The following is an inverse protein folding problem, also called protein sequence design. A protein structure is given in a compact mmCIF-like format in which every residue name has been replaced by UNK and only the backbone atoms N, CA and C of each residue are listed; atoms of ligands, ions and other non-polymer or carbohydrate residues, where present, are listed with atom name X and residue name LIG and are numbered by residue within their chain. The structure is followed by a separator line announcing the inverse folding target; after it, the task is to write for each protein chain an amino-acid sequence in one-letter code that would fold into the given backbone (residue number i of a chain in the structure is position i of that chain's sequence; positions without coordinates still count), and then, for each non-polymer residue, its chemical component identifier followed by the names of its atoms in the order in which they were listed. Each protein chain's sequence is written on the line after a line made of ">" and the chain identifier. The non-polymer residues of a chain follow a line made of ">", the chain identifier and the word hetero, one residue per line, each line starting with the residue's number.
data_IF_362998298108
#
_entry.id   IF_362998298108
#
_cell.length_a   1.000
_cell.length_b   1.000
_cell.length_c   1.000
_cell.angle_alpha   90.00
_cell.angle_beta   90.00
_cell.angle_gamma   90.00
#
_symmetry.space_group_name_H-M   'P 1'
#
loop_
_entity.id
_entity.type
_entity.pdbx_description
1 polymer ?
#
# COMPACT_ATOMS: atom_id res chain seq x y z
N UNK A 1 17.82 -26.24 11.35
CA UNK A 1 19.36 -26.30 10.90
C UNK A 1 19.83 -25.06 11.77
N UNK A 2 20.02 -23.92 11.38
CA UNK A 2 20.13 -22.63 11.56
C UNK A 2 20.58 -22.40 12.95
N UNK A 3 19.52 -22.72 13.85
CA UNK A 3 19.38 -22.27 15.37
C UNK A 3 20.70 -22.73 16.72
N UNK A 4 21.51 -23.73 15.81
CA UNK A 4 22.49 -24.18 16.73
C UNK A 4 23.45 -23.45 16.46
N UNK A 5 23.74 -22.71 15.80
CA UNK A 5 25.06 -22.24 15.39
C UNK A 5 25.61 -20.57 16.76
N UNK A 6 26.46 -20.90 17.38
CA UNK A 6 26.57 -19.86 18.95
C UNK A 6 26.17 -18.56 18.24
N UNK A 7 26.72 -17.83 17.34
CA UNK A 7 26.24 -16.40 16.84
C UNK A 7 24.56 -16.38 17.04
N UNK A 8 24.25 -17.32 15.97
CA UNK A 8 22.53 -17.43 16.29
C UNK A 8 21.92 -17.22 17.55
N UNK A 9 22.27 -18.27 18.13
CA UNK A 9 21.98 -18.23 19.38
C UNK A 9 21.77 -17.78 20.62
N UNK A 10 22.94 -16.78 20.48
CA UNK A 10 23.38 -15.82 21.04
C UNK A 10 22.37 -14.41 20.87
N UNK A 11 22.56 -14.21 19.46
CA UNK A 11 21.35 -13.46 19.07
C UNK A 11 20.08 -13.42 19.23
N UNK A 12 19.40 -14.87 19.54
CA UNK A 12 18.08 -15.28 19.69
C UNK A 12 18.09 -15.14 21.23
N UNK A 13 18.83 -15.19 22.04
CA UNK A 13 19.04 -15.31 23.46
C UNK A 13 18.25 -14.79 24.65
N UNK A 14 18.68 -13.35 24.34
CA UNK A 14 17.95 -12.28 24.74
C UNK A 14 17.30 -11.70 23.84
N UNK A 15 15.96 -10.57 24.29
CA UNK A 15 15.32 -9.57 24.21
C UNK A 15 15.66 -8.23 24.42
N UNK A 16 16.36 -7.70 23.89
CA UNK A 16 16.81 -5.97 24.28
C UNK A 16 15.43 -5.02 23.14
N UNK A 17 14.76 -5.52 22.68
CA UNK A 17 13.62 -4.81 21.79
C UNK A 17 12.04 -5.15 22.30
N UNK A 18 10.93 -4.47 23.04
CA UNK A 18 9.60 -4.81 22.68
C UNK A 18 8.95 -4.43 21.23
N UNK A 19 8.41 -5.33 20.48
CA UNK A 19 7.85 -4.78 19.44
C UNK A 19 6.95 -4.18 19.41
N UNK A 20 6.06 -3.89 20.77
CA UNK A 20 4.84 -3.16 20.97
C UNK A 20 5.24 -1.54 21.18
N UNK A 21 6.51 -1.54 21.67
CA UNK A 21 7.08 -0.17 21.46
C UNK A 21 7.08 0.63 19.77
N UNK A 22 7.07 -0.13 18.77
CA UNK A 22 6.93 0.20 17.65
C UNK A 22 5.54 1.12 17.60
N UNK A 23 4.60 0.94 18.16
CA UNK A 23 3.01 1.42 18.13
C UNK A 23 2.46 2.14 19.65
N UNK A 24 3.60 1.94 20.71
CA UNK A 24 3.13 1.87 21.93
C UNK A 24 4.12 2.89 22.57
N UNK A 25 5.28 2.82 22.28
CA UNK A 25 6.55 3.72 23.03
C UNK A 25 6.42 5.10 22.98
N UNK A 26 7.18 5.82 24.21
CA UNK A 26 7.17 7.13 24.05
C UNK A 26 7.29 7.90 23.15
N UNK A 27 8.64 7.41 22.51
CA UNK A 27 8.62 8.48 21.18
C UNK A 27 8.93 7.32 19.80
N UNK A 28 8.57 7.85 18.71
CA UNK A 28 8.85 7.37 17.05
C UNK A 28 9.77 6.13 16.95
N UNK A 29 9.81 5.02 16.49
CA UNK A 29 11.01 4.27 16.56
C UNK A 29 10.85 3.97 15.07
N UNK A 30 12.21 4.28 14.52
CA UNK A 30 12.73 3.58 13.48
C UNK A 30 13.32 2.23 13.60
N UNK A 31 12.99 1.27 12.63
CA UNK A 31 13.74 0.06 12.99
C UNK A 31 14.00 -0.37 11.98
N UNK A 32 15.44 -0.72 11.77
CA UNK A 32 15.98 -0.99 10.11
C UNK A 32 16.71 -2.57 11.00
N UNK A 33 15.59 -3.35 9.77
CA UNK A 33 16.95 -4.58 9.63
C UNK A 33 17.33 -4.72 8.53
N UNK A 34 19.16 -4.76 8.40
CA UNK A 34 20.00 -5.07 7.38
C UNK A 34 20.21 -6.52 7.47
N UNK A 35 20.49 -7.15 6.28
CA UNK A 35 21.07 -8.06 6.17
C UNK A 35 21.83 -8.26 4.34
N UNK A 36 23.04 -8.96 4.82
CA UNK A 36 23.64 -9.09 3.64
C UNK A 36 22.85 -9.91 2.50
N UNK A 37 23.03 -9.50 1.16
CA UNK A 37 22.35 -10.19 -0.13
C UNK A 37 23.23 -11.32 -0.57
N UNK A 38 24.60 -11.72 -0.13
CA UNK A 38 25.30 -12.66 -0.32
C UNK A 38 25.47 -13.98 0.19
N UNK A 39 24.43 -13.69 1.49
CA UNK A 39 24.52 -14.77 2.23
C UNK A 39 22.61 -14.44 3.07
N UNK A 40 22.04 -16.09 2.60
CA UNK A 40 20.76 -16.16 2.99
C UNK A 40 20.88 -17.21 3.99
N UNK A 41 21.82 -17.37 5.17
CA UNK A 41 21.61 -18.46 5.97
C UNK A 41 21.19 -17.57 7.24
N UNK A 42 20.61 -16.35 7.34
CA UNK A 42 19.95 -16.38 8.47
C UNK A 42 18.68 -15.45 8.37
N UNK A 43 18.57 -15.45 6.74
CA UNK A 43 16.63 -15.24 5.65
C UNK A 43 15.58 -15.42 7.02
N UNK A 44 15.40 -16.53 7.21
CA UNK A 44 14.30 -17.48 7.97
C UNK A 44 14.24 -16.50 9.72
N UNK A 45 15.31 -15.73 9.61
CA UNK A 45 15.55 -15.38 11.09
C UNK A 45 14.44 -13.55 11.09
N UNK A 46 15.05 -13.47 9.65
CA UNK A 46 14.34 -11.98 9.65
C UNK A 46 12.80 -12.50 9.37
N UNK A 47 12.38 -13.44 8.59
CA UNK A 47 11.11 -13.77 8.21
C UNK A 47 10.34 -14.41 9.34
N UNK A 48 10.94 -14.57 10.48
CA UNK A 48 10.18 -15.13 11.85
C UNK A 48 10.17 -13.70 12.64
N UNK A 49 11.12 -12.65 12.83
CA UNK A 49 10.71 -11.43 13.12
C UNK A 49 9.60 -10.76 12.66
N UNK A 50 9.95 -10.66 11.20
CA UNK A 50 8.25 -9.90 10.69
C UNK A 50 7.51 -10.41 10.92
N UNK A 51 7.27 -11.75 11.01
CA UNK A 51 5.90 -12.72 11.31
C UNK A 51 5.22 -12.47 12.92
N UNK A 52 6.24 -12.02 13.33
CA UNK A 52 6.36 -12.05 15.19
C UNK A 52 5.76 -10.34 14.91
N UNK A 53 6.55 -9.38 14.06
CA UNK A 53 6.02 -8.09 14.29
C UNK A 53 4.44 -7.91 13.64
N UNK A 54 4.21 -8.67 12.79
CA UNK A 54 2.69 -8.85 12.19
C UNK A 54 1.67 -9.01 13.14
N UNK A 55 2.33 -9.89 14.21
CA UNK A 55 1.18 -10.82 14.92
C UNK A 55 1.37 -10.02 16.56
N UNK A 56 2.27 -9.84 16.91
CA UNK A 56 2.08 -8.48 17.88
C UNK A 56 1.06 -7.55 17.69
N UNK A 57 1.44 -7.02 16.55
CA UNK A 57 1.08 -5.50 16.34
C UNK A 57 -0.81 -5.53 15.89
N UNK A 58 -0.97 -6.56 15.23
CA UNK A 58 -2.28 -6.94 14.90
C UNK A 58 -2.88 -7.37 16.10
N UNK A 59 -2.66 -8.10 17.03
CA UNK A 59 -3.25 -8.40 18.42
C UNK A 59 -3.45 -7.17 19.32
N UNK A 60 -2.28 -6.48 19.33
CA UNK A 60 -2.52 -4.94 20.10
C UNK A 60 -3.48 -4.26 19.45
N UNK A 61 -3.51 -4.01 18.19
CA UNK A 61 -4.84 -3.63 17.28
C UNK A 61 -6.25 -4.09 18.02
N UNK A 62 -6.38 -5.78 17.83
CA UNK A 62 -7.24 -6.45 18.38
C UNK A 62 -7.76 -5.71 19.87
N UNK A 63 -7.29 -5.79 20.39
CA UNK A 63 -7.51 -5.49 21.86
C UNK A 63 -7.46 -4.23 22.25
N UNK A 64 -7.48 -3.07 21.83
CA UNK A 64 -7.45 -1.82 21.78
C UNK A 64 -8.62 -1.73 22.03
N UNK A 65 -9.35 -0.36 22.56
CA UNK A 65 -10.77 -0.30 22.80
C UNK A 65 -11.07 0.00 21.07
N UNK A 66 -10.39 0.64 20.32
CA UNK A 66 -10.73 1.09 19.25
C UNK A 66 -10.68 0.51 17.96
N UNK A 67 -10.23 -1.08 18.26
CA UNK A 67 -9.48 -1.93 17.51
C UNK A 67 -8.06 -1.15 16.47
N UNK A 68 -7.79 -0.48 17.00
CA UNK A 68 -6.73 0.44 16.50
C UNK A 68 -5.26 0.50 17.26
N UNK A 69 -4.43 0.48 16.39
CA UNK A 69 -3.11 1.00 17.13
C UNK A 69 -3.34 2.02 17.53
N UNK A 70 -2.32 2.68 18.70
CA UNK A 70 -2.70 4.09 18.94
C UNK A 70 -1.62 5.40 18.02
N UNK A 71 -0.50 4.63 17.74
CA UNK A 71 0.14 5.33 16.82
C UNK A 71 0.62 3.87 15.04
N UNK A 72 0.29 4.57 14.14
CA UNK A 72 0.67 4.16 12.66
C UNK A 72 1.66 3.21 12.94
N UNK A 73 1.70 2.33 12.26
CA UNK A 73 3.15 1.82 11.92
C UNK A 73 3.34 1.62 10.45
N UNK A 74 4.38 1.93 10.27
CA UNK A 74 4.85 1.89 9.20
C UNK A 74 5.61 0.73 8.16
N UNK A 75 5.35 -0.42 7.64
CA UNK A 75 6.56 -0.92 7.13
C UNK A 75 6.85 -0.86 5.76
N UNK A 76 7.83 -0.78 5.67
CA UNK A 76 8.30 -0.49 4.28
C UNK A 76 9.48 -1.51 3.70
N UNK A 77 9.05 -2.61 2.74
CA UNK A 77 9.77 -3.69 2.35
C UNK A 77 10.10 -3.40 0.54
N UNK A 78 11.68 -2.83 0.78
CA UNK A 78 12.26 -2.67 -0.34
C UNK A 78 12.44 -3.54 -1.22
N UNK A 79 12.49 -4.65 -1.27
CA UNK A 79 12.43 -5.90 -1.88
C UNK A 79 11.85 -7.35 -1.22
N UNK A 80 10.45 -7.36 -1.45
CA UNK A 80 9.85 -8.50 -0.98
C UNK A 80 10.14 -9.80 -1.80
N UNK A 81 10.28 -9.59 -2.52
CA UNK A 81 10.48 -11.02 -3.81
C UNK A 81 12.12 -11.35 -3.11
N UNK A 82 12.72 -11.03 -2.67
CA UNK A 82 14.28 -11.72 -2.03
C UNK A 82 14.03 -11.62 -0.52
N UNK A 83 13.26 -11.00 0.19
CA UNK A 83 12.36 -11.65 1.56
C UNK A 83 12.10 -13.15 1.53
N UNK A 84 12.51 -14.30 2.18
CA UNK A 84 11.65 -15.07 2.70
C UNK A 84 10.35 -15.43 2.32
N UNK A 85 9.52 -16.00 2.32
CA UNK A 85 7.89 -16.18 3.26
C UNK A 85 7.63 -15.35 4.49
N UNK A 86 6.77 -14.28 4.12
CA UNK A 86 6.71 -14.13 5.93
C UNK A 86 5.21 -14.76 6.22
N UNK A 87 4.86 -15.34 7.13
CA UNK A 87 3.90 -16.22 7.36
C UNK A 87 2.59 -15.45 7.58
N UNK A 88 1.89 -15.30 7.38
CA UNK A 88 0.47 -14.20 7.43
C UNK A 88 0.66 -13.17 7.08
N UNK A 89 1.44 -13.08 6.05
CA UNK A 89 1.02 -11.57 5.14
C UNK A 89 0.09 -10.74 4.70
N UNK A 90 -0.69 -12.09 3.93
CA UNK A 90 -1.53 -11.63 3.30
C UNK A 90 -2.59 -11.15 4.25
N UNK A 91 -3.04 -11.77 5.33
CA UNK A 91 -3.90 -11.34 6.30
C UNK A 91 -3.58 -10.28 6.74
N UNK A 92 -2.34 -10.08 7.10
CA UNK A 92 -2.30 -8.75 8.01
C UNK A 92 -2.46 -7.36 7.22
N UNK A 93 -2.38 -7.72 5.49
CA UNK A 93 -2.10 -6.56 4.43
C UNK A 93 -3.81 -6.22 4.86
N UNK A 94 -4.50 -6.89 4.46
CA UNK A 94 -6.19 -7.26 4.60
C UNK A 94 -6.70 -6.24 5.61
N UNK A 95 -5.94 -6.63 6.82
CA UNK A 95 -6.52 -6.11 8.26
C UNK A 95 -6.21 -4.74 8.58
N UNK A 96 -4.64 -4.64 7.92
CA UNK A 96 -3.76 -3.84 8.66
C UNK A 96 -4.33 -1.94 8.71
N UNK A 97 -4.83 -1.68 7.18
CA UNK A 97 -5.76 -0.59 7.05
C UNK A 97 -6.11 0.17 8.37
N UNK A 98 -7.28 -0.71 8.68
CA UNK A 98 -8.33 -0.30 10.08
C UNK A 98 -7.68 -0.42 11.19
N UNK A 99 -6.23 -0.99 11.55
CA UNK A 99 -5.46 -1.26 12.65
C UNK A 99 -4.15 -0.38 12.84
N UNK A 100 -4.19 0.80 11.96
CA UNK A 100 -3.22 1.45 11.82
C UNK A 100 -1.79 1.20 11.01
N UNK A 101 -1.77 -0.30 10.51
CA UNK A 101 -1.03 -0.97 9.87
C UNK A 101 -0.94 -0.38 8.56
N UNK A 102 0.37 -0.27 8.13
CA UNK A 102 0.41 0.54 6.41
C UNK A 102 1.89 -0.15 5.94
N UNK A 103 1.60 -0.52 4.85
CA UNK A 103 2.35 -1.10 4.30
C UNK A 103 2.76 -1.15 2.96
N UNK A 104 3.88 -0.73 2.78
CA UNK A 104 4.51 -0.59 0.87
C UNK A 104 5.49 -2.17 1.03
N UNK A 105 5.15 -2.14 -0.35
CA UNK A 105 5.54 -3.56 -0.62
C UNK A 105 6.53 -2.65 -2.34
N UNK A 106 7.64 -2.81 -2.09
CA UNK A 106 8.71 -2.81 -3.50
C UNK A 106 8.74 -3.94 -3.96
N UNK A 107 8.69 -4.59 -5.35
CA UNK A 107 8.83 -5.36 -5.72
C UNK A 107 9.55 -5.91 -7.36
N UNK A 108 10.12 -5.55 -7.74
CA UNK A 108 11.03 -5.97 -8.67
C UNK A 108 10.10 -6.73 -10.09
N UNK A 109 9.20 -8.08 -9.75
CA UNK A 109 8.74 -8.46 -10.16
C UNK A 109 7.42 -9.03 -9.80
N UNK A 110 6.52 -9.78 -10.07
CA UNK A 110 5.11 -10.39 -9.59
C UNK A 110 5.54 -12.10 -9.14
N UNK A 111 6.58 -12.57 -10.42
CA UNK A 111 6.97 -13.61 -10.25
C UNK A 111 7.88 -14.16 -9.45
N UNK A 112 8.31 -13.28 -9.19
CA UNK A 112 9.52 -13.06 -7.65
C UNK A 112 8.91 -13.73 -6.63
N UNK A 113 7.47 -13.11 -6.25
CA UNK A 113 6.17 -12.98 -5.48
C UNK A 113 5.98 -14.51 -5.43
N UNK A 114 5.60 -15.20 -6.37
CA UNK A 114 4.54 -16.49 -7.06
C UNK A 114 5.59 -17.20 -6.67
N UNK A 115 7.47 -17.21 -6.80
CA UNK A 115 7.91 -18.37 -6.12
C UNK A 115 8.05 -18.30 -4.91
N UNK A 116 7.92 -17.17 -4.03
CA UNK A 116 7.85 -17.03 -2.39
C UNK A 116 6.50 -17.18 -1.66
N UNK A 117 5.60 -17.26 -2.54
CA UNK A 117 4.12 -17.56 -1.92
C UNK A 117 3.36 -18.06 -2.86
N UNK A 118 3.43 -18.90 -3.73
CA UNK A 118 2.93 -19.29 -4.88
C UNK A 118 1.96 -18.33 -5.61
N UNK A 119 1.10 -18.81 -6.91
CA UNK A 119 0.10 -17.71 -7.52
C UNK A 119 -1.11 -17.28 -6.71
N UNK A 120 -1.59 -18.55 -6.07
CA UNK A 120 -2.76 -17.91 -5.01
C UNK A 120 -1.93 -16.43 -3.69
N UNK A 121 -1.27 -17.08 -3.57
CA UNK A 121 -0.49 -15.89 -2.20
C UNK A 121 -0.07 -14.20 -3.09
N UNK A 122 0.84 -14.93 -3.90
CA UNK A 122 0.93 -13.17 -4.57
C UNK A 122 -0.47 -12.80 -5.15
N UNK A 123 -1.30 -13.40 -5.97
CA UNK A 123 -2.19 -12.68 -6.46
C UNK A 123 -3.27 -11.84 -4.82
N UNK A 124 -3.57 -12.96 -3.98
CA UNK A 124 -3.97 -12.16 -2.52
C UNK A 124 -2.97 -10.93 -1.95
N UNK A 125 -1.60 -10.91 -1.96
CA UNK A 125 -0.94 -9.95 -1.85
C UNK A 125 -1.33 -9.21 -2.27
N UNK A 126 -1.06 -9.23 -4.14
CA UNK A 126 -1.36 -7.72 -5.03
C UNK A 126 -2.93 -7.55 -4.66
N UNK A 127 -3.89 -7.77 -4.96
CA UNK A 127 -5.04 -8.09 -4.26
C UNK A 127 -5.40 -7.00 -3.04
N UNK A 128 -4.53 -6.91 -1.71
CA UNK A 128 -4.32 -6.49 -1.08
C UNK A 128 -4.26 -5.04 -1.24
N UNK A 129 -3.47 -4.84 -2.00
CA UNK A 129 -2.84 -3.49 -1.91
C UNK A 129 -3.27 -2.36 -2.66
N UNK A 130 -4.49 -1.40 -2.02
CA UNK A 130 -5.36 -0.65 -2.52
C UNK A 130 -4.66 0.68 -3.18
N UNK A 131 -3.24 0.47 -3.41
CA UNK A 131 -2.66 1.59 -4.31
C UNK A 131 -1.33 0.83 -5.19
N UNK A 132 -1.00 0.41 -6.73
CA UNK A 132 -0.54 -0.26 -6.90
C UNK A 132 0.02 1.32 -8.03
N UNK A 133 1.53 0.83 -7.85
CA UNK A 133 2.38 2.44 -8.82
C UNK A 133 3.35 1.25 -9.57
N UNK A 134 3.47 1.53 -11.19
CA UNK A 134 4.11 0.72 -12.00
C UNK A 134 5.24 1.95 -12.65
N UNK A 135 6.22 1.63 -11.91
CA UNK A 135 7.21 2.58 -12.09
C UNK A 135 7.57 2.03 -13.54
N UNK A 136 8.56 1.14 -13.52
CA UNK A 136 8.74 0.76 -15.09
C UNK A 136 8.77 -1.21 -14.66
N UNK A 137 7.95 -1.79 -15.77
CA UNK A 137 8.04 -3.20 -15.46
C UNK A 137 9.31 -3.73 -16.34
N UNK A 138 9.97 -4.56 -15.54
CA UNK A 138 11.06 -5.26 -16.11
C UNK A 138 10.86 -6.49 -17.49
N UNK A 139 9.50 -7.24 -17.08
CA UNK A 139 9.67 -8.23 -18.17
C UNK A 139 7.78 -7.89 -18.67
N UNK A 140 7.41 -8.16 -19.78
CA UNK A 140 6.23 -8.39 -20.28
C UNK A 140 4.83 -9.00 -19.48
N UNK A 141 4.98 -9.96 -18.61
CA UNK A 141 3.88 -10.29 -18.25
C UNK A 141 3.67 -9.40 -16.83
N UNK A 142 4.25 -8.88 -16.09
CA UNK A 142 3.75 -7.98 -15.16
C UNK A 142 3.09 -7.00 -15.97
N UNK A 143 3.87 -6.34 -16.86
CA UNK A 143 3.31 -5.08 -17.78
C UNK A 143 1.71 -5.32 -18.25
N UNK A 144 1.51 -6.67 -18.90
CA UNK A 144 0.58 -7.20 -18.99
C UNK A 144 -0.59 -7.25 -17.96
N UNK A 145 -0.30 -7.36 -17.13
CA UNK A 145 -0.66 -7.20 -16.17
C UNK A 145 -2.07 -6.10 -15.30
N UNK A 146 -0.51 -5.17 -15.23
CA UNK A 146 -0.70 -3.77 -14.91
C UNK A 146 -1.75 -2.97 -16.17
N UNK A 147 -1.48 -3.76 -17.27
CA UNK A 147 -2.21 -2.73 -18.69
C UNK A 147 -4.03 -3.57 -18.64
N UNK A 148 -3.90 -4.60 -18.12
CA UNK A 148 -5.21 -5.39 -17.89
C UNK A 148 -5.87 -4.63 -16.69
N UNK A 149 -5.49 -3.93 -15.60
CA UNK A 149 -5.72 -3.45 -14.37
C UNK A 149 -6.36 -2.57 -14.91
N UNK A 150 -5.41 -1.22 -15.86
CA UNK A 150 -5.81 0.21 -16.74
C UNK A 150 -7.49 -0.02 -16.88
N UNK A 151 -7.20 -1.13 -18.12
CA UNK A 151 -8.55 -1.09 -18.41
C UNK A 151 -8.28 -0.72 -19.91
N UNK A 152 -9.45 -0.94 -20.32
CA UNK A 152 -10.20 -0.31 -21.95
C UNK A 152 -10.64 0.57 -22.68
N UNK A 153 -10.26 1.17 -23.18
CA UNK A 153 -10.79 2.08 -23.98
C UNK A 153 -11.86 1.74 -25.58
N UNK A 154 -12.66 2.14 -26.10
CA UNK A 154 -13.26 1.91 -27.63
C UNK A 154 -12.62 3.09 -28.35
N UNK A 155 -11.92 3.19 -29.42
CA UNK A 155 -11.39 3.59 -30.27
C UNK A 155 -12.11 3.64 -31.54
N UNK A 156 -12.30 4.82 -32.12
CA UNK A 156 -12.90 4.66 -33.94
C UNK A 156 -12.14 4.84 -34.66
N UNK A 157 -12.15 3.72 -35.36
CA UNK A 157 -11.19 3.69 -36.62
C UNK A 157 -11.85 4.16 -37.87
N UNK A 158 -11.08 4.90 -38.39
CA UNK A 158 -11.43 5.58 -40.03
C UNK A 158 -11.03 4.84 -41.08
N UNK A 159 -11.61 3.70 -41.52
CA UNK A 159 -11.78 3.15 -42.77
C UNK A 159 -12.09 3.95 -44.48
N UNK A 160 -10.91 4.34 -44.99
CA UNK A 160 -11.22 4.86 -45.94
C UNK A 160 -10.83 3.98 -47.30
N UNK A 161 -11.89 3.80 -47.94
CA UNK A 161 -11.44 2.27 -49.48
C UNK A 161 -12.31 3.45 -50.45
N UNK A 162 -11.02 3.07 -51.47
CA UNK A 162 -11.34 3.94 -53.33
C UNK A 162 -9.54 3.40 -53.65
N UNK A 163 -10.16 3.35 -54.46
CA UNK A 163 -8.55 3.30 -55.54
C UNK A 163 -7.83 4.30 -55.41
N UNK A 164 -6.48 4.56 -55.60
CA UNK A 164 -5.70 5.82 -55.50
C UNK A 164 -6.57 6.37 -57.09
N UNK A 165 -6.43 8.09 -56.57
CA UNK A 165 -6.87 8.78 -57.74
C UNK A 165 -8.43 8.79 -57.89
N UNK A 166 -9.68 8.16 -57.22
CA UNK A 166 -10.92 8.08 -57.20
C UNK A 166 -11.31 9.55 -56.41
N UNK A 167 -12.34 10.60 -56.98
CA UNK A 167 -13.18 10.67 -55.82
C UNK A 167 -14.15 10.77 -55.35
N UNK A 168 -14.76 9.69 -55.56
CA UNK A 168 -16.16 8.54 -54.67
C UNK A 168 -14.84 7.65 -53.69
N UNK A 169 -15.02 7.69 -52.80
CA UNK A 169 -14.30 7.42 -51.47
C UNK A 169 -15.53 7.13 -51.02
N UNK A 170 -15.31 5.67 -50.48
CA UNK A 170 -16.55 5.45 -49.62
C UNK A 170 -15.61 5.55 -47.61
N UNK A 171 -16.19 5.99 -46.67
CA UNK A 171 -15.95 6.17 -45.63
C UNK A 171 -16.56 5.24 -44.32
N UNK A 172 -15.86 4.27 -43.92
CA UNK A 172 -16.44 3.51 -42.82
C UNK A 172 -16.01 3.55 -41.55
N UNK A 173 -17.02 4.08 -40.82
CA UNK A 173 -16.55 3.60 -39.29
C UNK A 173 -16.29 2.51 -38.55
N UNK A 174 -14.89 2.09 -37.75
CA UNK A 174 -15.27 0.85 -37.16
C UNK A 174 -15.02 1.24 -35.97
N UNK A 175 -15.58 0.28 -34.58
CA UNK A 175 -15.44 0.72 -33.16
C UNK A 175 -14.88 -0.68 -33.16
N UNK A 176 -13.76 -0.48 -32.33
CA UNK A 176 -12.07 -0.92 -31.69
C UNK A 176 -11.95 -0.67 -30.59
N UNK A 177 -11.48 -1.94 -29.92
CA UNK A 177 -11.34 -1.97 -28.80
C UNK A 177 -9.88 -1.76 -27.89
N UNK A 178 -9.35 -0.80 -27.99
CA UNK A 178 -8.01 -0.87 -27.12
C UNK A 178 -8.03 -0.58 -25.95
N UNK A 179 -6.90 -1.44 -25.26
CA UNK A 179 -6.12 -0.92 -23.95
C UNK A 179 -6.18 0.36 -23.57
N UNK A 180 -5.94 0.79 -22.59
CA UNK A 180 -6.00 2.75 -22.74
C UNK A 180 -4.11 2.84 -22.22
N UNK A 181 -3.55 1.66 -21.80
CA UNK A 181 -2.07 1.45 -21.87
C UNK A 181 -1.75 0.30 -22.49
N UNK A 182 -0.97 0.14 -23.59
CA UNK A 182 -0.57 -1.44 -23.94
C UNK A 182 0.87 -1.57 -23.44
N UNK A 183 0.49 -3.40 -23.05
CA UNK A 183 2.14 -4.01 -22.19
C UNK A 183 3.32 -3.07 -22.68
N UNK A 184 3.39 -3.09 -24.58
CA UNK A 184 4.34 -2.26 -24.70
C UNK A 184 4.83 -0.61 -24.58
N UNK A 185 3.83 0.06 -23.98
CA UNK A 185 4.04 1.14 -23.79
C UNK A 185 4.72 1.45 -21.90
N UNK A 186 4.19 0.32 -21.48
CA UNK A 186 4.55 0.12 -19.89
C UNK A 186 5.74 0.08 -20.05
N UNK A 187 5.95 -0.69 -20.92
CA UNK A 187 7.84 -1.02 -20.92
C UNK A 187 8.29 0.11 -21.05
N UNK A 188 7.59 1.08 -21.44
CA UNK A 188 9.02 2.19 -22.63
C UNK A 188 8.56 3.62 -21.71
N UNK A 189 7.94 3.45 -20.76
CA UNK A 189 7.84 4.82 -19.94
C UNK A 189 9.18 5.22 -19.81
N UNK A 190 9.15 6.49 -19.68
CA UNK A 190 10.22 7.54 -19.84
C UNK A 190 10.79 7.70 -18.32
N UNK A 191 11.60 8.34 -18.43
CA UNK A 191 12.17 8.72 -17.01
C UNK A 191 11.31 9.64 -16.39
N UNK A 192 10.83 9.53 -15.12
CA UNK A 192 9.77 10.00 -14.29
C UNK A 192 8.01 9.63 -14.49
N UNK A 193 8.20 8.88 -15.49
CA UNK A 193 6.88 9.08 -15.69
C UNK A 193 6.57 6.97 -14.99
N UNK A 194 5.05 7.26 -14.60
CA UNK A 194 4.49 6.32 -13.18
C UNK A 194 3.16 5.94 -13.36
N UNK A 195 2.77 5.16 -13.52
CA UNK A 195 1.32 4.62 -13.76
C UNK A 195 0.82 3.93 -12.52
N UNK A 196 -0.06 4.97 -11.84
CA UNK A 196 -0.44 4.67 -10.41
C UNK A 196 -2.21 4.22 -10.82
N UNK A 197 -2.79 3.10 -10.04
CA UNK A 197 -4.03 2.64 -9.78
C UNK A 197 -4.26 2.89 -8.45
N UNK A 198 -5.39 3.12 -8.17
CA UNK A 198 -6.12 3.69 -6.77
C UNK A 198 -7.01 2.52 -6.93
N UNK A 199 -6.93 1.05 -6.34
CA UNK A 199 -8.55 0.94 -6.62
C UNK A 199 -9.43 0.84 -5.35
N UNK A 200 -9.11 1.33 -4.21
CA UNK A 200 -9.60 1.73 -2.78
C UNK A 200 -10.54 3.11 -2.69
N UNK A 201 -9.33 4.04 -3.97
CA UNK A 201 -10.16 5.49 -3.21
C UNK A 201 -11.83 5.82 -4.14
N UNK A 202 -12.24 6.54 -3.57
CA UNK A 202 -13.96 6.91 -3.78
C UNK A 202 -13.85 8.36 -3.59
N UNK A 203 -13.12 9.14 -2.99
CA UNK A 203 -13.45 10.59 -2.54
C UNK A 203 -11.82 11.21 -2.52
N UNK A 204 -12.49 12.56 -3.22
CA UNK A 204 -11.65 13.50 -3.60
C UNK A 204 -10.86 14.51 -1.93
N UNK A 205 -9.66 15.43 -1.76
CA UNK A 205 -9.92 15.72 -0.61
C UNK A 205 -10.34 16.17 0.11
N UNK A 206 -11.57 16.89 -0.58
CA UNK A 206 -13.19 17.57 -0.21
C UNK A 206 -14.20 16.81 0.25
N UNK A 207 -13.62 15.66 0.15
CA UNK A 207 -14.44 14.61 0.76
C UNK A 207 -15.64 14.30 -0.39
N UNK A 208 -15.21 14.53 -1.48
CA UNK A 208 -16.66 14.45 -2.85
C UNK A 208 -16.76 13.11 -3.27
N UNK A 209 -17.63 12.50 -3.97
CA UNK A 209 -17.35 11.18 -4.44
C UNK A 209 -16.86 11.14 -5.80
N UNK A 210 -15.61 10.12 -6.11
CA UNK A 210 -15.24 9.97 -7.72
C UNK A 210 -15.05 9.10 -8.13
N UNK A 211 -14.65 9.04 -9.26
CA UNK A 211 -14.25 7.90 -9.86
C UNK A 211 -12.56 7.99 -9.81
N UNK A 212 -12.01 6.90 -9.88
CA UNK A 212 -10.57 6.47 -9.22
C UNK A 212 -10.13 6.16 -10.45
N UNK A 213 -10.02 6.96 -11.90
CA UNK A 213 -8.99 6.33 -13.01
C UNK A 213 -7.99 5.90 -12.92
N UNK A 214 -7.26 5.11 -13.80
CA UNK A 214 -5.40 5.27 -13.63
C UNK A 214 -4.96 6.75 -13.84
N UNK A 215 -3.80 7.18 -13.12
CA UNK A 215 -3.24 8.26 -13.49
C UNK A 215 -1.66 7.81 -13.86
N UNK A 216 -1.97 8.44 -14.80
CA UNK A 216 -0.39 8.49 -15.72
C UNK A 216 0.45 9.37 -15.05
N UNK A 217 1.10 9.73 -14.37
CA UNK A 217 2.46 10.68 -14.05
C UNK A 217 2.94 10.61 -14.73
N UNK A 218 3.67 11.89 -15.76
CA UNK A 218 4.78 12.38 -16.59
C UNK A 218 4.89 13.34 -16.37
N UNK A 219 6.27 14.39 -17.33
CA UNK A 219 6.77 15.34 -16.81
C UNK A 219 6.39 16.37 -18.18
N UNK A 220 5.66 16.14 -18.95
CA UNK A 220 4.85 16.98 -20.03
C UNK A 220 3.58 17.70 -19.52
N UNK A 221 3.18 17.34 -18.53
CA UNK A 221 2.06 17.52 -17.40
C UNK A 221 2.82 18.09 -16.04
N UNK A 222 4.13 18.09 -15.61
CA UNK A 222 4.62 18.40 -14.01
C UNK A 222 4.07 17.22 -12.86
N UNK A 223 3.80 16.51 -13.33
CA UNK A 223 3.44 15.41 -12.25
C UNK A 223 4.90 14.08 -12.00
N UNK A 224 5.45 14.31 -12.51
CA UNK A 224 6.72 13.33 -12.69
C UNK A 224 7.37 13.00 -11.31
N UNK A 225 7.50 11.89 -11.73
CA UNK A 225 8.26 11.01 -9.99
C UNK A 225 9.33 11.54 -9.75
N UNK A 226 9.68 12.23 -8.85
CA UNK A 226 11.14 12.87 -8.93
C UNK A 226 12.43 12.37 -8.33
N UNK A 227 13.57 11.95 -9.22
CA UNK A 227 14.47 11.39 -9.23
C UNK A 227 15.39 11.66 -7.64
N UNK A 228 15.96 10.32 -7.07
CA UNK A 228 16.77 10.50 -5.57
C UNK A 228 17.54 11.31 -5.79
N UNK A 229 18.46 11.95 -7.03
CA UNK A 229 19.37 12.98 -7.07
C UNK A 229 19.02 14.78 -6.99
N UNK A 230 17.60 14.61 -6.92
CA UNK A 230 16.65 15.97 -6.58
C UNK A 230 16.88 16.63 -5.19
N UNK A 231 16.52 15.71 -4.43
CA UNK A 231 16.00 15.40 -3.50
C UNK A 231 17.01 14.69 -2.33
N UNK A 232 17.84 13.79 -2.49
CA UNK A 232 18.24 13.04 -1.61
C UNK A 232 20.22 13.93 -1.20
N UNK A 233 20.22 14.34 -2.14
CA UNK A 233 21.69 15.71 -1.73
C UNK A 233 21.47 16.06 -0.59
N UNK A 234 20.41 16.72 -0.06
CA UNK A 234 20.58 17.64 1.45
C UNK A 234 20.58 16.11 2.55
N UNK A 235 20.76 14.52 2.03
CA UNK A 235 20.43 13.74 3.38
C UNK A 235 21.88 12.78 2.87
N UNK A 236 22.74 13.19 1.72
CA UNK A 236 24.15 12.62 1.28
C UNK A 236 24.82 12.62 2.50
N UNK A 237 24.62 11.85 3.59
CA UNK A 237 26.22 11.72 4.76
C UNK A 237 27.03 10.53 4.11
N UNK A 238 28.55 11.42 4.32
CA UNK A 238 29.24 10.10 3.71
C UNK A 238 30.20 8.89 4.98
N UNK A 239 29.84 8.86 5.83
CA UNK A 239 29.25 8.15 6.84
C UNK A 239 29.16 6.61 6.73
N UNK A 240 29.89 5.63 6.63
CA UNK A 240 29.28 4.02 6.28
C UNK A 240 28.86 3.72 7.50
N UNK A 241 27.57 2.60 6.91
CA UNK A 241 27.30 2.11 8.77
C UNK A 241 28.12 1.38 9.90
N UNK A 242 29.72 1.20 8.73
CA UNK A 242 30.88 0.36 10.18
C UNK A 242 31.33 1.89 11.12
N UNK A 243 31.44 3.07 10.19
CA UNK A 243 31.49 4.55 10.90
C UNK A 243 30.74 5.15 12.01
N UNK A 244 29.44 5.17 11.49
CA UNK A 244 28.36 5.08 12.07
C UNK A 244 28.11 4.25 13.51
N UNK A 245 28.81 2.73 13.62
CA UNK A 245 28.46 1.75 14.61
C UNK A 245 29.49 2.26 15.24
N UNK A 246 30.96 2.39 15.21
CA UNK A 246 32.26 3.05 15.33
C UNK A 246 32.47 1.50 16.80
N UNK A 247 33.04 1.71 17.72
CA UNK A 247 33.25 1.13 18.78
C UNK A 247 32.23 -0.16 19.49
N UNK A 248 30.82 0.15 19.47
CA UNK A 248 29.76 -0.49 19.39
C UNK A 248 28.85 -1.80 19.51
N UNK A 249 29.99 -2.36 20.71
CA UNK A 249 28.96 -4.14 20.16
C UNK A 249 28.09 -4.50 20.80
N UNK A 250 26.79 -5.04 19.99
CA UNK A 250 25.66 -5.14 20.40
C UNK A 250 25.68 -6.35 21.94
N UNK A 251 24.64 -5.75 22.42
CA UNK A 251 24.86 -6.79 23.46
C UNK A 251 24.27 -8.12 23.69
N UNK A 252 24.43 -8.61 22.65
CA UNK A 252 24.34 -10.30 22.37
C UNK A 252 25.69 -10.76 22.50
N UNK A 253 26.65 -9.95 21.89
CA UNK A 253 28.02 -10.34 21.45
C UNK A 253 28.70 -11.33 22.38
N UNK A 254 28.84 -11.25 23.17
CA UNK A 254 29.60 -11.49 24.50
C UNK A 254 28.93 -12.58 25.39
N UNK A 255 27.05 -12.60 25.18
CA UNK A 255 26.16 -13.80 25.64
C UNK A 255 26.99 -15.15 26.33
N UNK A 256 27.22 -15.75 27.39
CA UNK A 256 27.69 -16.58 27.63
C UNK A 256 25.87 -17.97 27.66
N UNK A 257 25.92 -18.59 26.27
CA UNK A 257 25.05 -19.32 26.36
C UNK A 257 25.34 -20.91 27.06
N UNK A 258 26.46 -21.13 27.73
CA UNK A 258 26.48 -21.74 28.68
C UNK A 258 25.34 -22.14 30.18
N UNK A 259 25.41 -20.86 30.43
CA UNK A 259 24.91 -19.90 31.36
C UNK A 259 22.87 -19.99 31.28
N UNK A 260 22.48 -20.26 29.76
CA UNK A 260 21.21 -20.06 29.49
C UNK A 260 20.47 -21.77 29.24
N UNK A 261 21.83 -22.91 29.19
CA UNK A 261 21.44 -23.99 29.06
C UNK A 261 20.57 -24.74 30.23
N UNK A 262 19.43 -25.47 29.50
CA UNK A 262 18.22 -25.69 30.60
C UNK A 262 18.64 -27.05 30.71
N UNK A 263 19.04 -27.43 31.94
CA UNK A 263 19.25 -29.41 32.25
C UNK A 263 17.96 -30.09 32.39
N UNK A 264 17.78 -30.25 31.36
CA UNK A 264 16.83 -31.71 31.27
C UNK A 264 17.12 -32.76 31.56
N UNK A 265 16.27 -33.41 32.51
CA UNK A 265 16.57 -34.54 32.92
C UNK A 265 15.24 -35.32 33.10
N UNK A 266 15.28 -36.59 32.10
CA UNK A 266 13.90 -37.30 31.68
C UNK A 266 14.59 -38.26 32.82
N UNK A 267 12.80 -38.77 33.45
CA UNK A 267 13.61 -40.58 33.96
C UNK A 267 12.52 -41.12 33.86
N UNK A 268 12.52 -41.86 33.10
CA UNK A 268 11.59 -43.19 32.74
C UNK A 268 11.85 -43.96 33.93
N UNK A 269 10.68 -44.54 34.79
CA UNK A 269 10.42 -45.77 35.57
C UNK A 269 9.85 -46.78 35.02
N UNK A 270 10.03 -47.61 34.67
CA UNK A 270 9.67 -48.93 34.31
C UNK A 270 8.55 -49.25 35.10
N UNK A 271 7.24 -50.00 34.40
CA UNK A 271 5.99 -50.45 35.21
C UNK A 271 6.50 -51.79 35.72
N UNK A 272 5.75 -52.04 37.08
CA UNK A 272 5.83 -53.12 37.98
C UNK A 272 4.74 -54.11 37.19
N UNK A 273 3.99 -53.67 36.47
CA UNK A 273 2.98 -54.81 36.14
C UNK A 273 3.03 -54.84 34.38
N UNK A 274 3.32 -55.75 33.59
CA UNK A 274 3.18 -56.23 32.55
C UNK A 274 2.21 -55.25 31.32
N UNK A 275 1.10 -54.89 32.07
CA UNK A 275 -0.70 -53.52 31.27
C UNK A 275 0.10 -52.65 31.64
N UNK A 276 0.67 -52.10 32.62
CA UNK A 276 0.81 -50.70 32.55
C UNK A 276 2.21 -50.09 32.05
N UNK A 277 1.53 -48.50 31.36
CA UNK A 277 2.47 -48.03 30.98
C UNK A 277 3.82 -47.11 31.23
N UNK A 278 5.17 -47.10 30.84
CA UNK A 278 6.07 -46.54 31.61
C UNK A 278 5.99 -45.26 32.05
N UNK A 279 6.30 -45.02 33.46
CA UNK A 279 6.08 -43.29 33.65
C UNK A 279 6.89 -42.72 33.44
N UNK A 280 6.98 -41.43 33.04
CA UNK A 280 7.93 -41.07 32.11
C UNK A 280 7.64 -39.20 33.13
N UNK A 281 8.42 -39.13 33.78
CA UNK A 281 9.19 -37.26 34.07
C UNK A 281 10.01 -36.77 33.88
N UNK A 282 9.57 -35.68 33.55
CA UNK A 282 10.65 -34.38 32.38
C UNK A 282 10.46 -33.59 34.06
N UNK A 283 11.98 -33.37 33.95
CA UNK A 283 12.96 -32.35 34.85
C UNK A 283 13.06 -31.21 34.12
N UNK A 284 13.11 -29.98 34.11
CA UNK A 284 14.07 -28.62 33.78
C UNK A 284 14.41 -28.05 34.82
N UNK A 285 15.92 -28.00 34.83
CA UNK A 285 16.54 -27.01 36.05
C UNK A 285 16.16 -27.62 37.64
N UNK A 286 15.42 -28.88 37.27
CA UNK A 286 15.38 -29.47 39.07
C UNK A 286 13.82 -29.23 39.09
N UNK A 287 13.23 -28.85 38.49
CA UNK A 287 11.79 -28.42 38.20
C UNK A 287 11.12 -29.57 37.62
N UNK A 288 9.66 -30.09 38.23
CA UNK A 288 9.07 -30.90 37.98
C UNK A 288 8.04 -30.85 36.62
N UNK A 289 7.93 -31.02 35.34
CA UNK A 289 6.84 -30.54 34.84
C UNK A 289 6.28 -31.72 34.75
N UNK A 290 5.33 -31.32 35.30
CA UNK A 290 3.72 -32.37 35.53
C UNK A 290 3.11 -31.79 34.65
N UNK A 291 2.20 -32.55 33.46
CA UNK A 291 1.82 -32.54 32.11
C UNK A 291 -0.05 -32.22 32.85
N UNK A 292 0.19 -31.48 33.75
CA UNK A 292 -1.40 -31.15 34.38
C UNK A 292 -1.50 -30.12 34.88
N UNK A 293 -2.76 -29.60 33.79
CA UNK A 293 -3.20 -27.75 33.90
C UNK A 293 -2.08 -26.65 33.40
N UNK A 294 -2.28 -26.84 32.26
CA UNK A 294 -1.86 -25.66 31.35
C UNK A 294 -2.40 -25.53 30.02
N UNK A 295 -3.43 -26.46 29.86
CA UNK A 295 -4.10 -25.77 28.73
C UNK A 295 -4.76 -24.45 28.48
N UNK A 296 -3.89 -23.51 27.85
CA UNK A 296 -4.67 -22.08 27.22
C UNK A 296 -6.23 -22.67 26.85
N UNK A 297 -7.00 -22.05 27.56
CA UNK A 297 -8.63 -22.11 27.34
C UNK A 297 -8.96 -21.35 26.51
N UNK A 298 -9.06 -22.16 25.24
CA UNK A 298 -9.63 -21.69 23.98
C UNK A 298 -11.27 -21.35 24.85
N UNK A 299 -11.76 -19.97 24.54
CA UNK A 299 -12.77 -19.37 24.68
C UNK A 299 -13.33 -20.09 23.42
N UNK A 300 -14.29 -20.92 23.48
CA UNK A 300 -15.52 -21.09 22.49
C UNK A 300 -16.31 -20.04 22.38
N UNK A 301 -15.90 -18.94 21.48
CA UNK A 301 -17.37 -18.28 21.22
C UNK A 301 -18.21 -19.02 20.34
N UNK A 302 -18.93 -19.92 20.92
CA UNK A 302 -20.22 -20.22 20.40
C UNK A 302 -20.78 -19.15 20.12
N UNK A 303 -21.03 -19.03 18.77
CA UNK A 303 -22.45 -17.87 18.26
C UNK A 303 -24.08 -18.75 18.23
N UNK A 304 -24.76 -19.18 19.24
CA UNK A 304 -25.97 -19.39 18.98
C UNK A 304 -26.44 -18.30 19.20
N UNK A 305 -27.66 -17.73 18.40
CA UNK A 305 -29.04 -17.32 18.85
C UNK A 305 -29.89 -18.16 19.25
N UNK A 306 -30.62 -16.83 19.80
CA UNK A 306 -31.93 -17.36 20.21
C UNK A 306 -32.94 -18.00 19.48
N UNK A 307 -32.99 -19.32 20.38
CA UNK A 307 -34.39 -20.27 20.13
C UNK A 307 -35.41 -19.49 20.50
N UNK A 308 -36.21 -19.10 19.50
CA UNK A 308 -37.98 -19.31 20.27
C UNK A 308 -38.86 -20.52 19.38
N UNK A 309 -39.63 -21.19 19.71
CA UNK A 309 -40.45 -22.39 19.47
C UNK A 309 -41.09 -22.27 18.66
N UNK A 310 -41.59 -22.74 17.38
CA UNK A 310 -42.97 -24.02 17.73
C UNK A 310 -42.88 -24.72 16.31
N UNK A 311 -43.38 -26.18 16.39
CA UNK A 311 -43.83 -26.69 15.78
C UNK A 311 -44.55 -26.64 14.25
N UNK A 312 -44.57 -27.55 13.46
CA UNK A 312 -44.73 -28.67 13.22
C UNK A 312 -44.42 -28.99 11.58
N UNK A 313 -45.10 -30.23 11.35
CA UNK A 313 -45.38 -31.54 10.54
C UNK A 313 -44.94 -31.10 8.99
N UNK A 314 -44.09 -32.63 8.90
CA UNK A 314 -44.61 -33.14 7.44
C UNK A 314 -44.55 -32.88 5.76
N UNK A 315 -43.44 -33.89 5.83
CA UNK A 315 -43.80 -34.51 4.03
C UNK A 315 -42.98 -34.16 2.48
N UNK A 316 -42.68 -35.02 2.20
CA UNK A 316 -42.73 -34.74 0.50
C UNK A 316 -41.85 -34.18 -0.30
N UNK A 317 -41.29 -35.24 -1.28
CA UNK A 317 -40.88 -35.33 -2.37
C UNK A 317 -41.67 -34.26 -3.69
N UNK A 318 -40.74 -33.62 -4.37
CA UNK A 318 -40.81 -33.94 -5.95
C UNK A 318 -39.73 -32.87 -6.77
N UNK A 319 -39.57 -33.52 -7.90
CA UNK A 319 -38.71 -32.55 -8.82
C UNK A 319 -39.63 -31.53 -9.32
N UNK A 320 -38.99 -31.13 -11.00
CA UNK A 320 -38.93 -29.29 -11.15
C UNK A 320 -39.75 -28.97 -12.26
N UNK A 321 -39.48 -27.72 -12.36
CA UNK A 321 -39.83 -27.03 -13.91
C UNK A 321 -40.98 -26.51 -14.00
N UNK A 322 -41.52 -25.42 -14.47
CA UNK A 322 -41.65 -24.84 -15.58
C UNK A 322 -41.55 -23.69 -15.93
N UNK A 323 -41.58 -22.59 -17.31
CA UNK A 323 -41.41 -21.31 -17.54
C UNK A 323 -43.10 -20.48 -17.36
N UNK A 324 -42.95 -19.40 -17.37
CA UNK A 324 -43.73 -18.70 -18.09
C UNK A 324 -43.59 -17.23 -18.47
N UNK A 325 -44.18 -16.69 -19.60
CA UNK A 325 -43.57 -15.48 -20.54
C UNK A 325 -44.58 -14.54 -19.87
N UNK A 326 -43.44 -13.11 -20.27
CA UNK A 326 -44.26 -11.72 -20.99
C UNK A 326 -45.32 -11.48 -20.51
N UNK A 327 -45.58 -10.19 -20.17
CA UNK A 327 -46.52 -9.23 -20.92
C UNK A 327 -45.70 -7.93 -20.51
N UNK A 328 -46.06 -6.74 -22.18
CA UNK A 328 -45.87 -5.71 -22.45
C UNK A 328 -46.97 -4.66 -22.10
N UNK A 329 -46.71 -3.80 -21.85
CA UNK A 329 -47.30 -2.76 -22.29
C UNK A 329 -46.83 -1.00 -22.12
N UNK A 330 -46.91 -0.27 -23.61
CA UNK A 330 -46.84 0.93 -23.73
C UNK A 330 -47.42 1.93 -22.83
N UNK A 331 -46.44 3.40 -22.88
CA UNK A 331 -47.27 4.67 -23.80
C UNK A 331 -46.50 5.52 -24.16
N UNK A 332 -46.67 5.68 -25.48
CA UNK A 332 -45.90 7.03 -26.14
C UNK A 332 -46.90 8.27 -25.78
N UNK A 333 -46.83 9.51 -25.74
CA UNK A 333 -46.30 10.46 -26.88
C UNK A 333 -46.22 12.14 -26.30
N UNK A 334 -44.98 12.85 -26.28
CA UNK A 334 -45.64 14.44 -26.91
C UNK A 334 -44.11 15.30 -27.47
N UNK A 335 -44.62 15.71 -28.38
CA UNK A 335 -43.60 16.22 -29.05
C UNK A 335 -43.38 17.91 -29.47
N UNK A 336 -42.50 17.90 -29.77
CA UNK A 336 -42.25 19.97 -30.30
C UNK A 336 -41.59 20.63 -29.39
N UNK A 337 -40.16 20.93 -29.64
CA UNK A 337 -40.50 22.66 -30.18
C UNK A 337 -38.97 22.58 -31.26
N UNK A 338 -38.67 22.99 -32.21
CA UNK A 338 -37.86 22.93 -32.88
C UNK A 338 -36.27 24.69 -32.65
N UNK A 339 -36.05 24.77 -32.50
CA UNK A 339 -34.93 26.32 -32.75
C UNK A 339 -33.79 25.63 -33.48
N UNK A 340 -33.32 26.43 -34.68
CA UNK A 340 -32.53 26.55 -35.37
C UNK A 340 -31.64 27.65 -34.71
N UNK A 341 -30.18 27.40 -34.91
CA UNK A 341 -29.13 28.12 -34.63
C UNK A 341 -28.02 27.39 -35.19
N UNK A 342 -27.17 28.80 -36.27
CA UNK A 342 -26.26 28.67 -37.34
C UNK A 342 -25.12 28.28 -36.71
N UNK A 343 -24.40 27.67 -37.47
CA UNK A 343 -22.69 27.15 -37.00
C UNK A 343 -22.12 28.33 -37.58
N UNK A 344 -21.17 28.88 -36.46
CA UNK A 344 -20.03 29.92 -36.85
C UNK A 344 -18.76 28.75 -37.53
N UNK A 345 -18.15 29.67 -38.51
CA UNK A 345 -17.14 29.33 -39.51
C UNK A 345 -15.52 28.98 -38.24
N UNK A 346 -14.71 27.94 -38.89
CA UNK A 346 -13.49 27.88 -37.62
C UNK A 346 -12.93 29.53 -37.86
N UNK A 347 -12.87 29.84 -36.32
CA UNK A 347 -11.67 30.88 -36.46
C UNK A 347 -10.27 30.77 -35.85
N UNK A 348 -8.75 30.85 -36.33
CA UNK A 348 -7.42 30.42 -35.33
C UNK A 348 -7.43 30.47 -34.15
N UNK A 349 -7.01 29.60 -34.34
CA UNK A 349 -6.16 29.44 -32.37
C UNK A 349 -5.05 30.13 -31.97
N UNK A 350 -4.22 31.68 -32.26
CA UNK A 350 -3.82 32.07 -32.08
C UNK A 350 -3.50 33.51 -31.77
N UNK A 351 -4.71 33.64 -30.55
CA UNK A 351 -4.47 35.32 -29.80
C UNK A 351 -5.27 35.31 -28.77
N UNK A 352 -5.75 34.42 -27.64
CA UNK A 352 -6.42 34.47 -26.59
C UNK A 352 -6.48 33.51 -25.50
N UNK A 353 -4.72 34.03 -24.96
CA UNK A 353 -4.51 33.39 -23.83
C UNK A 353 -3.81 34.51 -22.88
N UNK A 354 -4.86 35.57 -22.24
CA UNK A 354 -4.54 36.69 -21.70
C UNK A 354 -5.37 37.30 -21.43
N UNK A 355 -6.18 37.22 -20.39
CA UNK A 355 -6.80 37.80 -19.84
C UNK A 355 -8.09 37.34 -19.32
N UNK A 356 -7.96 36.50 -18.58
CA UNK A 356 -9.22 35.35 -17.63
C UNK A 356 -8.77 34.77 -16.34
N UNK A 357 -8.13 35.41 -15.60
CA UNK A 357 -7.57 34.99 -13.98
C UNK A 357 -8.73 36.18 -13.48
N UNK A 358 -9.39 35.76 -12.33
CA UNK A 358 -10.04 36.25 -11.20
C UNK A 358 -11.04 36.96 -11.00
N UNK A 359 -12.38 36.15 -10.85
CA UNK A 359 -13.53 36.47 -10.01
C UNK A 359 -13.69 35.55 -8.80
N UNK A 360 -12.45 34.99 -8.66
CA UNK A 360 -12.70 34.28 -7.22
C UNK A 360 -11.45 33.97 -6.82
N UNK A 361 -10.86 35.05 -6.04
CA UNK A 361 -9.13 34.83 -5.46
C UNK A 361 -9.94 35.17 -4.23
N UNK A 362 -8.82 33.89 -3.32
CA UNK A 362 -9.62 33.40 -1.67
C UNK A 362 -8.43 34.03 -0.96
N UNK A 363 -8.89 35.26 -0.01
CA UNK A 363 -8.08 36.20 0.65
C UNK A 363 -7.24 35.21 1.66
N UNK A 364 -6.26 35.81 2.07
CA UNK A 364 -4.98 35.19 2.76
C UNK A 364 -5.54 34.81 3.95
N UNK A 365 -6.78 35.94 4.65
CA UNK A 365 -7.44 35.83 6.01
C UNK A 365 -8.57 34.87 6.15
N UNK A 366 -9.02 33.91 5.42
CA UNK A 366 -9.73 32.97 5.51
C UNK A 366 -9.21 31.68 5.47
N UNK A 367 -7.39 31.42 5.24
CA UNK A 367 -6.54 30.47 5.49
C UNK A 367 -5.94 30.40 7.04
N UNK A 368 -5.59 31.63 7.61
CA UNK A 368 -4.87 32.05 8.33
C UNK A 368 -5.00 33.21 9.31
N UNK A 369 -4.99 32.61 10.72
CA UNK A 369 -5.20 33.37 11.80
C UNK A 369 -4.17 34.75 11.77
N UNK A 370 -4.92 35.87 12.15
CA UNK A 370 -3.87 37.37 12.14
C UNK A 370 -2.40 36.70 13.11
N UNK A 371 -2.41 36.17 14.07
CA UNK A 371 -1.27 36.04 14.85
C UNK A 371 -0.30 35.05 13.74
N UNK A 372 -0.87 34.06 12.72
CA UNK A 372 -0.23 33.05 11.35
C UNK A 372 0.28 34.09 10.98
N UNK A 373 -0.12 34.97 10.22
CA UNK A 373 -0.15 35.91 9.00
C UNK A 373 1.14 36.33 10.08
N UNK A 374 0.83 37.04 11.29
CA UNK A 374 2.21 38.19 11.90
C UNK A 374 3.15 36.96 11.48
N UNK A 375 3.44 35.91 12.28
CA UNK A 375 4.41 34.75 12.33
C UNK A 375 4.84 34.53 11.28
N UNK A 376 3.95 34.41 9.97
CA UNK A 376 5.25 34.27 8.54
C UNK A 376 5.42 36.00 7.96
N UNK A 377 5.03 36.69 8.63
CA UNK A 377 5.55 38.02 8.07
C UNK A 377 6.84 38.07 8.64
N UNK A 378 7.07 38.42 9.72
CA UNK A 378 8.44 37.80 10.39
C UNK A 378 9.66 37.49 9.63
N UNK A 379 8.76 36.17 9.27
CA UNK A 379 10.29 35.14 8.97
C UNK A 379 10.44 35.36 7.14
N UNK A 380 9.78 36.14 6.66
CA UNK A 380 9.63 36.50 5.18
C UNK A 380 10.44 37.33 5.12
N UNK A 381 10.32 38.59 6.24
CA UNK A 381 11.42 39.66 6.25
C UNK A 381 12.98 39.63 6.66
N UNK A 382 12.60 38.00 7.20
CA UNK A 382 13.91 37.85 7.55
C UNK A 382 14.83 37.08 6.35
N UNK A 383 14.08 36.41 5.38
CA UNK A 383 14.65 36.11 3.91
C UNK A 383 14.41 36.89 2.38
N UNK A 384 13.61 37.89 2.62
CA UNK A 384 13.57 38.75 1.72
C UNK A 384 14.56 39.52 1.60
N UNK A 385 14.89 40.45 0.36
CA UNK A 385 15.28 41.77 0.42
C UNK A 385 14.64 42.71 0.01
N UNK A 386 14.82 43.82 0.29
CA UNK A 386 13.84 44.93 0.71
C UNK A 386 12.54 45.26 -0.42
N UNK A 387 13.08 45.20 -1.94
CA UNK A 387 12.08 45.32 -3.04
C UNK A 387 11.31 43.79 -2.87
N UNK A 388 11.96 42.63 -3.18
CA UNK A 388 11.31 41.55 -2.82
C UNK A 388 10.11 41.43 -1.82
N UNK A 389 10.38 41.80 -0.46
CA UNK A 389 9.34 42.33 0.46
C UNK A 389 8.62 43.49 0.41
N UNK A 390 8.76 44.02 0.19
CA UNK A 390 7.68 45.32 -0.68
C UNK A 390 6.44 44.58 -2.22
N UNK A 391 6.83 43.77 -2.58
CA UNK A 391 5.95 43.00 -3.78
C UNK A 391 5.41 42.08 -3.03
N UNK A 392 6.01 41.18 -2.03
CA UNK A 392 5.09 40.43 -1.12
C UNK A 392 3.63 41.15 -0.16
N UNK A 393 4.63 42.33 0.10
CA UNK A 393 3.56 42.54 1.07
C UNK A 393 2.05 43.44 0.49
N UNK A 394 2.48 43.21 -0.82
CA UNK A 394 0.76 43.80 -1.95
C UNK A 394 0.19 42.43 -2.21
N UNK A 395 0.86 41.30 -1.87
CA UNK A 395 -0.11 40.06 -2.24
C UNK A 395 -1.22 39.67 -1.68
N UNK A 396 -2.33 39.71 -1.44
CA UNK A 396 -3.74 39.49 -1.05
C UNK A 396 -4.20 38.55 -0.81
N UNK A 397 -4.26 37.47 -2.30
CA UNK A 397 -4.11 36.08 -2.17
C UNK A 397 -3.70 35.14 -2.23
N UNK A 398 -4.57 34.11 -1.97
CA UNK A 398 -3.46 32.48 -2.14
C UNK A 398 -3.34 32.82 -3.62
N UNK A 399 -3.81 32.73 -4.91
CA UNK A 399 -3.54 32.79 -5.92
C UNK A 399 -2.55 33.77 -6.75
N UNK A 400 -2.39 35.23 -5.93
CA UNK A 400 -1.48 36.21 -6.01
C UNK A 400 -0.05 35.58 -5.47
N UNK A 401 -0.32 35.10 -4.62
CA UNK A 401 1.08 34.40 -4.00
C UNK A 401 1.78 33.26 -4.21
N UNK A 402 0.81 32.46 -4.44
CA UNK A 402 1.32 30.67 -5.38
C UNK A 402 1.84 31.33 -6.51
N UNK A 403 1.57 32.42 -7.69
CA UNK A 403 1.89 32.91 -8.56
C UNK A 403 3.47 33.64 -8.22
N UNK A 404 3.38 34.56 -7.27
CA UNK A 404 4.28 34.99 -7.43
C UNK A 404 5.49 34.12 -6.53
N UNK A 405 5.79 33.43 -5.91
CA UNK A 405 6.51 31.67 -5.33
C UNK A 405 6.70 31.38 -6.76
N UNK A 406 5.65 30.71 -7.74
CA UNK A 406 6.10 30.07 -8.73
C UNK A 406 7.04 30.96 -9.82
N UNK A 407 7.17 31.85 -10.20
CA UNK A 407 8.02 33.24 -11.29
C UNK A 407 9.19 32.96 -10.48
N UNK A 408 8.98 32.94 -9.70
CA UNK A 408 10.48 32.99 -8.82
C UNK A 408 11.22 31.81 -8.28
N UNK A 409 10.76 30.58 -8.39
CA UNK A 409 11.31 29.51 -8.18
C UNK A 409 12.02 29.20 -10.18
N UNK A 410 10.93 29.85 -10.79
CA UNK A 410 11.78 29.54 -12.10
C UNK A 410 13.02 30.67 -12.49
N UNK A 411 13.49 31.32 -11.74
CA UNK A 411 14.49 32.46 -12.17
C UNK A 411 15.63 31.66 -11.19
N UNK A 412 15.61 31.09 -10.31
CA UNK A 412 16.54 30.23 -9.67
C UNK A 412 16.64 28.94 -10.46
#
# INVERSE_FOLDING_TARGET
>A
KNYAFSNIGRLTATNDFNIADLATGDKPVAFFIIYPDYDNSNYSLVATFLSQVGYVLAKMATLAADSKLNRRVINLYEELGNLPRIEGLPHYLNVGRGRGLVYYLILQSIAQLEVNYGKEGAAEIMGACGNKYDILADNYDDAEYFSKQIGQTTVIAPSRHGAPMDTDKSFGESQETRRLMMPDELLRLRKGEVVLIRSKQRSDLENRSITAWPIHANPDEGTELPFSFEYLTRFNHQATFDELYGDKKPAHNDIDLKKLLLDITVTTIEPQNENDDPEITVKVNGHSLNAENDEPQVEQYTSEQAATDENSDQNTENKPALDLKKSTEDSKLDQDNIHRSEEPEPKDPKKQITTEIDQQATPLSTLFSKSQLQMIEKGVQELLTQDDYAEYQSLDSVEAMTHWLNARRAMK
#
